data_IF_199957185318
#
_entry.id   IF_199957185318
#
_cell.length_a   1.000
_cell.length_b   1.000
_cell.length_c   1.000
_cell.angle_alpha   90.00
_cell.angle_beta   90.00
_cell.angle_gamma   90.00
#
_symmetry.space_group_name_H-M   'P 1'
#
loop_
_entity.id
_entity.type
_entity.pdbx_description
1 polymer ?
#
# COMPACT_ATOMS: atom_id res chain seq x y z
N UNK A 1 63.39 19.02 -67.61
CA UNK A 1 62.96 18.37 -66.59
C UNK A 1 63.49 17.37 -66.54
N UNK A 2 64.66 16.68 -65.17
CA UNK A 2 65.29 15.59 -65.29
C UNK A 2 64.39 14.27 -64.45
N UNK A 3 64.31 13.45 -65.20
CA UNK A 3 64.31 12.16 -64.48
C UNK A 3 64.34 12.04 -62.90
N UNK A 4 65.12 12.82 -61.93
CA UNK A 4 65.02 12.72 -60.55
C UNK A 4 63.71 13.47 -60.27
N UNK A 5 63.18 14.76 -60.74
CA UNK A 5 61.66 14.94 -60.05
C UNK A 5 60.88 14.46 -59.96
N UNK A 6 60.59 13.36 -61.02
CA UNK A 6 59.18 12.67 -61.07
C UNK A 6 59.38 11.16 -60.22
N UNK A 7 60.76 10.67 -59.64
CA UNK A 7 61.40 9.44 -59.03
C UNK A 7 60.62 10.48 -57.08
N UNK A 8 61.19 11.98 -57.12
CA UNK A 8 60.69 12.30 -55.57
C UNK A 8 58.99 12.27 -55.26
N UNK A 9 58.21 13.00 -56.57
CA UNK A 9 56.77 13.09 -56.29
C UNK A 9 55.94 11.60 -56.20
N UNK A 10 56.08 10.72 -57.02
CA UNK A 10 55.88 9.31 -56.53
C UNK A 10 56.37 8.95 -55.43
N UNK A 11 57.38 8.90 -54.65
CA UNK A 11 57.75 8.37 -52.94
C UNK A 11 57.11 9.52 -52.17
N UNK A 12 56.49 10.50 -52.26
CA UNK A 12 55.76 11.13 -51.12
C UNK A 12 54.26 11.16 -51.49
N UNK A 13 54.03 10.33 -52.81
CA UNK A 13 52.55 10.11 -52.89
C UNK A 13 51.93 9.01 -52.40
N UNK A 14 53.24 7.43 -52.50
CA UNK A 14 52.78 6.72 -52.10
C UNK A 14 52.95 6.41 -50.47
N UNK A 15 53.93 7.54 -49.50
CA UNK A 15 54.36 7.64 -48.21
C UNK A 15 52.39 8.22 -47.59
N UNK A 16 51.68 9.52 -48.30
CA UNK A 16 50.92 9.73 -47.67
C UNK A 16 49.28 8.58 -47.96
N UNK A 17 49.38 8.49 -48.70
CA UNK A 17 48.44 7.32 -48.94
C UNK A 17 48.32 6.07 -47.87
N UNK A 18 49.52 5.57 -47.51
CA UNK A 18 49.71 4.59 -46.40
C UNK A 18 49.37 5.19 -45.17
N UNK A 19 50.01 6.66 -44.95
CA UNK A 19 49.72 6.93 -43.63
C UNK A 19 47.92 7.46 -43.49
N UNK A 20 47.37 7.80 -44.66
CA UNK A 20 45.87 8.36 -44.46
C UNK A 20 45.33 6.90 -44.41
N UNK A 21 45.90 5.66 -45.12
CA UNK A 21 44.69 4.23 -44.66
C UNK A 21 44.91 3.80 -43.25
N UNK A 22 46.35 4.04 -42.52
CA UNK A 22 46.45 3.90 -41.06
C UNK A 22 45.64 4.56 -39.90
N UNK A 23 45.43 6.03 -40.48
CA UNK A 23 44.38 6.51 -39.34
C UNK A 23 43.29 6.26 -39.92
N UNK A 24 42.95 6.59 -40.62
CA UNK A 24 41.43 6.12 -41.32
C UNK A 24 40.88 4.51 -40.40
N UNK A 25 41.47 3.77 -40.66
CA UNK A 25 41.39 2.32 -40.10
C UNK A 25 41.34 2.31 -38.53
N UNK A 26 42.59 3.17 -37.63
CA UNK A 26 42.51 3.66 -36.38
C UNK A 26 40.71 4.39 -36.17
N UNK A 27 40.52 5.28 -36.71
CA UNK A 27 39.40 6.10 -36.71
C UNK A 27 38.30 5.49 -36.91
N UNK A 28 38.00 4.47 -37.35
CA UNK A 28 37.23 3.52 -37.55
C UNK A 28 37.03 2.46 -36.61
N UNK A 29 37.93 1.99 -35.77
CA UNK A 29 37.91 0.90 -34.78
C UNK A 29 37.28 1.52 -33.40
N UNK A 30 37.39 2.72 -32.82
CA UNK A 30 37.17 3.87 -32.13
C UNK A 30 35.66 4.24 -32.32
N UNK A 31 34.79 3.54 -32.77
CA UNK A 31 33.02 4.14 -32.88
C UNK A 31 32.32 2.49 -32.95
N UNK A 32 33.05 1.57 -33.16
CA UNK A 32 32.35 0.29 -32.36
C UNK A 32 31.99 0.20 -30.59
N UNK A 33 31.18 0.56 -29.87
CA UNK A 33 31.10 -0.12 -29.14
C UNK A 33 30.10 1.11 -27.56
N UNK A 34 29.24 1.58 -27.80
CA UNK A 34 28.22 2.45 -27.05
C UNK A 34 27.04 2.11 -28.14
N UNK A 35 26.61 1.03 -28.24
CA UNK A 35 25.32 0.69 -27.83
C UNK A 35 24.79 1.33 -27.00
N UNK A 36 23.44 2.15 -27.03
CA UNK A 36 22.83 3.03 -25.38
C UNK A 36 22.28 1.50 -25.01
N UNK A 37 23.14 1.39 -23.79
CA UNK A 37 22.33 0.68 -23.10
C UNK A 37 20.94 0.97 -22.66
N UNK A 38 19.59 0.68 -23.07
CA UNK A 38 18.33 0.57 -23.35
C UNK A 38 18.77 0.64 -21.48
N UNK A 39 18.37 1.83 -20.92
CA UNK A 39 18.20 1.62 -19.18
C UNK A 39 16.54 0.91 -18.71
N UNK A 40 17.19 0.07 -18.69
CA UNK A 40 16.12 -1.40 -18.20
C UNK A 40 14.96 -0.06 -17.24
N UNK A 41 13.96 -0.03 -18.23
CA UNK A 41 12.44 1.10 -16.94
C UNK A 41 11.93 0.03 -16.05
N UNK A 42 12.18 0.00 -14.91
CA UNK A 42 11.26 -0.60 -13.96
C UNK A 42 9.10 -0.25 -14.05
N UNK A 43 8.78 -1.02 -15.17
CA UNK A 43 7.37 -0.80 -14.77
C UNK A 43 6.43 -1.39 -14.07
N UNK A 44 5.79 -0.41 -13.08
CA UNK A 44 4.73 -0.91 -11.95
C UNK A 44 3.22 -1.00 -12.67
N UNK A 45 2.68 -1.74 -12.54
CA UNK A 45 0.98 -1.49 -12.38
C UNK A 45 0.33 -1.68 -11.28
N UNK A 46 -0.35 -0.34 -11.10
CA UNK A 46 -0.88 0.19 -9.96
C UNK A 46 -1.98 -0.09 -9.91
N UNK A 47 -2.51 -1.17 -9.67
CA UNK A 47 -4.27 -1.39 -9.51
C UNK A 47 -4.92 -0.79 -8.32
N UNK A 48 -6.04 -0.08 -8.55
CA UNK A 48 -6.26 0.59 -7.00
C UNK A 48 -8.24 1.34 -7.50
N UNK A 49 -9.34 1.07 -6.68
CA UNK A 49 -10.60 1.15 -7.37
C UNK A 49 -10.53 3.06 -7.28
N UNK A 50 -10.73 3.45 -8.27
CA UNK A 50 -11.12 4.97 -8.33
C UNK A 50 -11.95 5.13 -9.20
N UNK A 51 -12.74 4.71 -9.20
CA UNK A 51 -14.59 4.56 -9.25
C UNK A 51 -15.63 4.76 -8.40
N UNK A 52 -16.81 4.79 -8.44
CA UNK A 52 -17.95 4.97 -7.36
C UNK A 52 -17.33 5.37 -6.16
N UNK A 53 -18.68 4.90 -5.34
CA UNK A 53 -18.17 5.24 -4.09
C UNK A 53 -17.21 5.21 -3.00
N UNK A 54 -16.64 4.35 -3.75
CA UNK A 54 -14.66 3.73 -2.95
C UNK A 54 -13.87 4.52 -3.32
N UNK A 55 -14.17 5.20 -5.08
CA UNK A 55 -13.04 5.67 -5.70
C UNK A 55 -12.34 6.74 -4.55
N UNK A 56 -12.56 7.64 -3.71
CA UNK A 56 -12.18 8.42 -2.66
C UNK A 56 -10.48 7.46 -1.93
N UNK A 57 -10.98 6.63 -1.72
CA UNK A 57 -10.20 5.74 -1.55
C UNK A 57 -8.54 5.71 -2.61
N UNK A 58 -8.78 4.89 -3.49
CA UNK A 58 -8.04 4.88 -4.41
C UNK A 58 -7.06 6.19 -5.43
N UNK A 59 -8.11 7.36 -5.13
CA UNK A 59 -7.57 8.43 -5.29
C UNK A 59 -6.58 9.01 -4.45
N UNK A 60 -6.67 8.58 -3.07
CA UNK A 60 -5.69 9.20 -2.52
C UNK A 60 -4.37 8.11 -2.07
N UNK A 61 -4.71 6.94 -2.25
CA UNK A 61 -3.31 5.97 -2.80
C UNK A 61 -2.73 6.40 -4.54
N UNK A 62 -3.15 6.84 -5.51
CA UNK A 62 -2.71 7.39 -6.76
C UNK A 62 -2.26 8.90 -6.23
N UNK A 63 -2.77 10.02 -5.38
CA UNK A 63 -1.76 10.99 -5.06
C UNK A 63 -0.95 10.28 -4.45
N UNK A 64 -0.47 9.42 -3.58
CA UNK A 64 0.54 8.81 -2.95
C UNK A 64 1.75 8.63 -3.76
N UNK A 65 1.27 7.51 -5.05
CA UNK A 65 2.16 7.63 -5.78
C UNK A 65 3.28 8.48 -6.44
N UNK A 66 1.75 9.18 -6.78
CA UNK A 66 2.69 10.41 -7.49
C UNK A 66 3.47 11.20 -6.28
N UNK A 67 3.34 11.49 -5.26
CA UNK A 67 4.40 12.35 -4.53
C UNK A 67 5.36 11.09 -4.63
N UNK A 68 5.49 9.62 -3.91
CA UNK A 68 6.57 8.87 -4.23
C UNK A 68 7.51 8.66 -5.21
N UNK A 69 6.38 9.27 -6.55
CA UNK A 69 7.42 9.02 -7.70
C UNK A 69 8.34 10.91 -8.07
N UNK A 70 7.16 11.82 -7.23
CA UNK A 70 8.41 12.94 -7.12
C UNK A 70 9.38 13.09 -6.21
N UNK A 71 9.52 12.04 -5.51
CA UNK A 71 10.22 12.10 -4.14
C UNK A 71 12.02 11.53 -4.79
N UNK A 72 11.45 10.17 -5.62
CA UNK A 72 11.82 9.64 -6.49
C UNK A 72 12.60 10.30 -7.87
N UNK A 73 12.36 11.36 -7.62
CA UNK A 73 12.78 11.58 -9.16
C UNK A 73 12.53 11.06 -10.82
N UNK A 74 11.25 10.82 -10.54
CA UNK A 74 10.50 9.72 -11.39
C UNK A 74 11.05 8.39 -11.69
N UNK A 75 12.27 8.01 -10.59
CA UNK A 75 13.18 6.61 -10.69
C UNK A 75 12.70 5.58 -9.74
N UNK A 76 13.33 4.44 -9.99
CA UNK A 76 13.02 3.65 -8.97
C UNK A 76 14.46 2.49 -8.73
N UNK A 77 14.93 2.90 -7.41
CA UNK A 77 16.19 2.27 -7.38
C UNK A 77 17.04 2.72 -8.28
N UNK A 78 16.78 4.37 -8.84
CA UNK A 78 17.75 5.01 -9.62
C UNK A 78 17.37 4.80 -11.32
N UNK A 79 16.60 4.04 -11.45
CA UNK A 79 16.68 3.33 -13.37
C UNK A 79 14.87 4.26 -13.53
N UNK A 80 15.02 4.43 -14.72
CA UNK A 80 13.94 5.06 -14.87
C UNK A 80 12.36 4.24 -14.62
N UNK A 81 11.53 4.65 -14.53
CA UNK A 81 10.08 4.46 -14.07
C UNK A 81 9.35 4.57 -15.06
N UNK A 82 8.09 3.88 -14.94
CA UNK A 82 6.76 3.71 -15.58
C UNK A 82 5.84 3.03 -14.89
N UNK A 83 4.45 3.90 -14.03
CA UNK A 83 3.57 3.62 -13.58
C UNK A 83 1.97 3.57 -14.17
N UNK A 84 1.51 2.44 -14.51
CA UNK A 84 0.49 2.04 -14.77
C UNK A 84 -0.38 2.36 -14.37
N UNK A 85 -1.42 2.92 -14.08
CA UNK A 85 -2.93 2.99 -13.32
C UNK A 85 -4.07 2.54 -13.75
N UNK A 86 -4.65 1.66 -12.93
CA UNK A 86 -5.73 0.52 -13.50
C UNK A 86 -6.77 0.60 -12.29
N UNK A 87 -7.93 1.39 -12.97
CA UNK A 87 -9.39 1.07 -12.16
C UNK A 87 -9.80 -0.49 -12.02
N UNK A 88 -9.72 -1.18 -10.85
CA UNK A 88 -10.62 -2.22 -10.76
C UNK A 88 -12.43 -2.49 -10.70
N UNK A 89 -12.11 -1.25 -10.36
CA UNK A 89 -14.00 -0.89 -10.40
C UNK A 89 -14.71 -1.56 -9.03
N UNK A 90 -13.89 -2.06 -8.36
CA UNK A 90 -14.07 -2.83 -7.09
C UNK A 90 -15.22 -3.88 -7.67
N UNK A 91 -14.66 -4.54 -8.62
CA UNK A 91 -14.91 -5.83 -9.30
C UNK A 91 -14.00 -7.22 -9.64
N UNK A 92 -14.12 -8.48 -8.80
CA UNK A 92 -13.12 -9.23 -9.11
C UNK A 92 -13.06 -9.57 -10.45
N UNK A 93 -13.79 -9.73 -11.28
CA UNK A 93 -13.47 -10.30 -12.91
C UNK A 93 -12.77 -8.94 -13.54
N UNK A 94 -12.89 -7.69 -13.40
CA UNK A 94 -12.70 -6.66 -13.76
C UNK A 94 -10.81 -6.96 -13.18
N UNK A 95 -10.90 -6.88 -12.00
CA UNK A 95 -9.28 -6.77 -11.32
C UNK A 95 -8.44 -8.01 -12.03
N UNK A 96 -8.83 -9.48 -12.61
CA UNK A 96 -8.58 -10.48 -12.83
C UNK A 96 -8.18 -10.10 -14.43
N UNK A 97 -9.09 -9.32 -15.30
CA UNK A 97 -8.73 -9.40 -16.50
C UNK A 97 -7.36 -8.15 -16.53
N UNK A 98 -7.79 -6.93 -15.74
CA UNK A 98 -6.97 -5.98 -15.40
C UNK A 98 -5.58 -6.89 -15.17
N UNK A 99 -5.09 -7.59 -13.93
CA UNK A 99 -3.89 -8.31 -13.70
C UNK A 99 -3.75 -8.94 -14.77
N UNK A 100 -4.02 -10.05 -15.56
CA UNK A 100 -4.03 -10.70 -17.01
C UNK A 100 -3.12 -9.87 -18.40
N UNK A 101 -3.35 -8.42 -18.43
CA UNK A 101 -3.22 -7.50 -19.00
C UNK A 101 -2.00 -7.03 -18.28
N UNK A 102 -2.01 -6.53 -17.62
CA UNK A 102 -0.59 -5.88 -16.43
C UNK A 102 0.58 -7.03 -17.01
N UNK A 103 0.02 -8.19 -16.84
CA UNK A 103 1.35 -9.25 -16.66
C UNK A 103 1.89 -9.76 -18.10
N UNK A 104 0.74 -10.25 -19.36
CA UNK A 104 0.84 -10.52 -20.25
C UNK A 104 1.26 -9.10 -21.57
N UNK A 105 0.76 -8.02 -21.42
CA UNK A 105 0.29 -7.75 -22.12
C UNK A 105 1.24 -6.20 -22.02
N UNK A 106 1.05 -5.61 -20.96
CA UNK A 106 2.04 -4.54 -20.48
C UNK A 106 3.52 -4.61 -19.72
N UNK A 107 3.83 -6.45 -19.30
CA UNK A 107 5.07 -6.50 -19.08
C UNK A 107 5.61 -5.99 -17.69
N UNK A 108 4.43 -6.15 -16.73
CA UNK A 108 4.96 -5.39 -15.70
C UNK A 108 6.10 -5.90 -14.93
N UNK A 109 6.95 -5.44 -14.50
CA UNK A 109 7.58 -6.00 -13.16
C UNK A 109 7.05 -6.34 -11.68
N UNK A 110 6.38 -4.78 -11.58
CA UNK A 110 5.28 -5.34 -10.54
C UNK A 110 4.01 -4.83 -10.69
N UNK A 111 3.27 -5.65 -9.97
CA UNK A 111 2.16 -5.29 -9.91
C UNK A 111 1.63 -4.92 -8.22
N UNK A 112 1.26 -3.60 -8.13
CA UNK A 112 0.55 -3.32 -6.66
C UNK A 112 -0.33 -2.22 -6.31
N UNK A 113 -0.68 -2.05 -5.37
CA UNK A 113 -1.84 -1.78 -4.81
C UNK A 113 -2.49 -2.76 -4.47
N UNK A 114 -4.09 -2.60 -4.65
CA UNK A 114 -5.29 -3.79 -4.51
C UNK A 114 -5.78 -3.36 -3.13
N UNK A 115 -6.88 -2.47 -3.15
CA UNK A 115 -7.69 -1.88 -2.00
C UNK A 115 -8.74 -3.44 -0.74
N UNK A 116 -9.46 -3.95 -1.93
CA UNK A 116 -10.23 -5.50 -1.56
C UNK A 116 -9.50 -6.52 -1.37
N UNK A 117 -9.59 -7.17 -0.23
CA UNK A 117 -9.33 -8.95 0.04
C UNK A 117 -9.86 -9.59 -1.09
N UNK A 118 -11.34 -9.40 -1.68
CA UNK A 118 -11.73 -10.24 -2.59
C UNK A 118 -11.10 -10.13 -3.75
N UNK A 119 -10.32 -9.07 -4.40
CA UNK A 119 -9.97 -8.41 -5.66
C UNK A 119 -8.69 -8.98 -5.78
N UNK A 120 -7.72 -9.01 -4.12
CA UNK A 120 -6.09 -9.66 -4.34
C UNK A 120 -6.26 -11.16 -4.31
N UNK A 121 -7.36 -11.87 -3.39
CA UNK A 121 -7.87 -12.96 -3.92
C UNK A 121 -8.04 -13.84 -5.29
N UNK A 122 -8.47 -12.61 -6.22
CA UNK A 122 -8.65 -12.73 -7.39
C UNK A 122 -7.56 -12.74 -8.32
N UNK A 123 -6.89 -11.84 -8.22
CA UNK A 123 -5.65 -11.89 -8.59
C UNK A 123 -4.32 -12.79 -7.87
N UNK A 124 -4.27 -12.44 -7.15
CA UNK A 124 -3.06 -13.66 -6.51
C UNK A 124 -2.39 -14.74 -7.35
N UNK A 125 -3.35 -15.76 -7.59
CA UNK A 125 -2.68 -16.37 -8.40
C UNK A 125 -2.39 -16.37 -9.75
N UNK A 126 -3.02 -15.64 -10.32
CA UNK A 126 -2.90 -15.34 -11.61
C UNK A 126 -1.35 -14.46 -11.55
N UNK A 127 -0.89 -13.60 -10.70
CA UNK A 127 0.02 -12.66 -10.85
C UNK A 127 1.26 -13.20 -10.49
N UNK A 128 1.17 -13.91 -9.30
CA UNK A 128 2.67 -14.88 -8.74
C UNK A 128 3.28 -16.38 -9.16
N UNK A 129 2.30 -16.62 -10.10
CA UNK A 129 2.78 -17.51 -11.06
C UNK A 129 3.21 -17.40 -12.24
N UNK A 130 3.80 -15.96 -12.48
CA UNK A 130 4.42 -15.11 -13.45
C UNK A 130 5.63 -14.61 -12.86
N UNK A 131 6.59 -14.34 -13.82
CA UNK A 131 7.76 -13.39 -13.51
C UNK A 131 7.65 -11.89 -12.83
N UNK A 132 6.30 -11.84 -12.21
CA UNK A 132 6.11 -10.60 -12.02
C UNK A 132 6.09 -10.49 -10.38
N UNK A 133 6.54 -9.92 -9.84
CA UNK A 133 6.36 -9.34 -8.08
C UNK A 133 4.48 -8.85 -8.03
N UNK A 134 3.81 -9.28 -6.86
CA UNK A 134 2.89 -8.96 -6.54
C UNK A 134 3.00 -8.16 -5.15
N UNK A 135 2.78 -6.77 -5.12
CA UNK A 135 2.90 -6.19 -3.80
C UNK A 135 1.97 -5.38 -3.16
N UNK A 136 0.65 -5.93 -2.00
CA UNK A 136 -0.28 -5.21 -1.51
C UNK A 136 0.17 -3.98 -0.89
N UNK A 137 -0.93 -3.15 -1.36
CA UNK A 137 -0.43 -1.53 -0.59
C UNK A 137 -2.01 -1.84 0.37
N UNK A 138 -2.81 -2.63 0.26
CA UNK A 138 -3.43 -2.57 1.54
C UNK A 138 -4.54 -3.77 1.91
N UNK A 139 -4.61 -4.73 1.05
CA UNK A 139 -5.37 -6.07 0.87
C UNK A 139 -4.43 -6.99 1.98
N UNK A 140 -4.93 -7.55 3.07
CA UNK A 140 -3.84 -8.77 3.52
C UNK A 140 -4.73 -9.73 3.89
N UNK A 141 -5.41 -10.81 3.08
CA UNK A 141 -6.33 -11.44 3.28
C UNK A 141 -5.58 -12.29 3.92
N UNK A 142 -6.43 -13.43 5.19
CA UNK A 142 -5.91 -14.07 5.73
C UNK A 142 -5.75 -15.83 5.04
N UNK A 143 -6.54 -15.96 3.81
CA UNK A 143 -6.05 -17.09 3.30
C UNK A 143 -4.48 -16.88 2.77
N UNK A 144 -4.32 -15.71 2.02
CA UNK A 144 -3.17 -15.65 1.51
C UNK A 144 -2.02 -15.48 2.49
N UNK A 145 -2.46 -14.77 4.10
CA UNK A 145 -0.99 -14.93 4.59
C UNK A 145 -0.82 -16.45 5.59
N UNK A 146 -1.66 -17.21 5.59
CA UNK A 146 -1.52 -18.60 5.56
C UNK A 146 -1.42 -19.29 4.52
N UNK A 147 -2.23 -20.31 4.27
CA UNK A 147 -1.72 -21.69 3.82
C UNK A 147 -2.00 -21.35 1.84
N UNK A 148 -2.19 -20.42 1.53
CA UNK A 148 -2.41 -19.58 0.18
C UNK A 148 -1.14 -19.02 -0.21
N UNK A 149 -0.16 -19.06 1.22
CA UNK A 149 0.95 -17.91 0.35
C UNK A 149 1.70 -18.02 -0.77
N UNK A 150 2.66 -17.08 -1.08
CA UNK A 150 3.11 -17.46 -2.52
C UNK A 150 4.50 -16.42 -2.05
N UNK A 151 5.78 -17.14 -2.72
CA UNK A 151 7.10 -16.56 -2.71
C UNK A 151 7.12 -14.92 -3.48
N UNK A 152 6.19 -15.06 -4.48
CA UNK A 152 5.98 -14.03 -5.25
C UNK A 152 5.08 -12.54 -4.82
N UNK A 153 4.32 -13.22 -3.80
CA UNK A 153 3.72 -12.27 -2.69
C UNK A 153 4.55 -11.45 -1.99
N UNK A 154 4.11 -9.84 -1.76
CA UNK A 154 4.54 -9.29 -0.52
C UNK A 154 3.22 -7.90 0.12
N UNK A 155 3.15 -8.25 0.99
CA UNK A 155 2.42 -7.16 2.03
C UNK A 155 3.23 -5.79 2.45
N UNK A 156 3.19 -4.90 1.98
CA UNK A 156 3.54 -3.59 3.03
C UNK A 156 2.27 -3.16 3.14
N UNK A 157 1.33 -3.70 4.20
CA UNK A 157 0.45 -2.77 4.63
C UNK A 157 0.66 -3.63 6.07
N UNK A 158 -0.34 -4.83 6.11
CA UNK A 158 -0.83 -5.73 7.52
C UNK A 158 -1.37 -6.81 6.61
N UNK A 159 -1.59 -7.94 7.80
CA UNK A 159 -2.61 -9.07 7.65
C UNK A 159 -3.82 -8.37 8.19
N UNK A 160 -4.76 -8.84 7.78
CA UNK A 160 -6.21 -7.92 8.45
C UNK A 160 -6.74 -8.11 9.36
N UNK A 161 -6.44 -9.55 10.48
CA UNK A 161 -6.59 -9.14 11.53
C UNK A 161 -5.94 -8.35 12.81
N UNK A 162 -4.18 -7.72 12.21
CA UNK A 162 -3.38 -7.65 13.40
C UNK A 162 -4.07 -6.16 13.89
N UNK A 163 -4.68 -5.01 13.01
CA UNK A 163 -5.31 -4.29 13.49
C UNK A 163 -6.35 -3.77 14.44
N UNK A 164 -7.37 -5.00 13.92
CA UNK A 164 -8.53 -5.56 15.04
C UNK A 164 -7.94 -5.92 16.10
N UNK A 165 -7.33 -7.05 16.20
CA UNK A 165 -6.44 -7.65 17.81
C UNK A 165 -6.22 -6.43 18.63
N UNK A 166 -5.59 -5.45 18.17
CA UNK A 166 -5.39 -4.21 19.15
C UNK A 166 -6.40 -3.48 19.98
N UNK A 167 -7.42 -3.49 18.82
CA UNK A 167 -8.84 -3.26 19.59
C UNK A 167 -9.61 -4.17 20.90
N UNK A 168 -9.13 -5.33 20.12
CA UNK A 168 -10.07 -6.16 21.06
C UNK A 168 -8.94 -6.48 22.28
N UNK A 169 -7.34 -6.51 21.66
CA UNK A 169 -6.89 -6.26 23.17
C UNK A 169 -7.07 -5.13 24.61
N UNK A 170 -7.34 -3.94 23.18
CA UNK A 170 -7.35 -2.53 24.15
C UNK A 170 -9.18 -2.58 24.76
N UNK A 171 -10.15 -3.25 24.23
CA UNK A 171 -11.28 -2.95 24.87
C UNK A 171 -11.02 -4.27 26.54
N UNK A 172 -10.45 -5.41 25.87
CA UNK A 172 -10.65 -6.24 27.26
C UNK A 172 -9.40 -5.90 28.28
N UNK A 173 -8.45 -5.20 27.89
CA UNK A 173 -7.73 -4.27 29.21
C UNK A 173 -8.44 -3.61 29.77
N UNK A 174 -9.33 -2.52 29.53
CA UNK A 174 -10.35 -1.61 29.66
C UNK A 174 -11.82 -2.77 30.41
N UNK A 175 -11.42 -3.82 30.69
CA UNK A 175 -12.56 -4.58 31.53
C UNK A 175 -13.92 -4.46 30.47
N UNK A 176 -13.84 -3.95 29.60
CA UNK A 176 -15.61 -4.14 28.95
C UNK A 176 -15.89 -5.57 29.07
N UNK A 177 -17.20 -5.57 29.48
CA UNK A 177 -17.53 -7.17 29.47
C UNK A 177 -18.74 -7.52 27.92
N UNK A 178 -19.17 -6.54 27.57
CA UNK A 178 -19.36 -6.97 26.41
C UNK A 178 -19.35 -6.02 25.22
N UNK A 179 -19.73 -6.39 23.94
CA UNK A 179 -19.37 -5.49 23.04
C UNK A 179 -20.46 -6.01 21.94
N UNK A 180 -20.65 -5.37 20.86
CA UNK A 180 -21.87 -5.39 19.52
C UNK A 180 -20.41 -5.59 18.44
N UNK A 181 -20.32 -6.55 17.62
CA UNK A 181 -19.15 -5.84 16.49
C UNK A 181 -19.88 -6.05 15.66
N UNK A 182 -19.57 -5.22 13.75
CA UNK A 182 -20.08 -5.59 12.83
C UNK A 182 -18.94 -5.22 11.86
N UNK A 183 -18.96 -5.38 10.42
CA UNK A 183 -18.10 -5.42 9.12
C UNK A 183 -18.99 -5.87 7.89
N UNK A 184 -18.35 -5.32 6.73
CA UNK A 184 -19.32 -5.69 5.71
C UNK A 184 -18.79 -7.17 5.36
N UNK A 185 -20.05 -7.97 4.67
CA UNK A 185 -19.43 -9.25 4.07
C UNK A 185 -18.72 -9.71 3.18
N UNK A 186 -17.74 -9.55 3.39
CA UNK A 186 -16.61 -9.79 2.78
C UNK A 186 -15.36 -10.60 3.45
N UNK A 187 -14.28 -10.86 2.73
CA UNK A 187 -12.99 -11.63 3.12
C UNK A 187 -12.35 -10.79 4.49
N UNK A 188 -12.28 -9.74 4.05
CA UNK A 188 -11.06 -8.89 5.43
C UNK A 188 -12.45 -8.28 6.32
N UNK A 189 -13.65 -8.25 6.04
CA UNK A 189 -14.93 -8.49 7.24
C UNK A 189 -14.64 -9.08 8.26
N UNK A 190 -15.01 -10.10 7.61
CA UNK A 190 -14.86 -11.87 8.32
C UNK A 190 -13.27 -11.83 9.28
N UNK A 191 -12.04 -11.48 8.31
CA UNK A 191 -10.47 -11.40 9.39
C UNK A 191 -10.97 -10.34 10.22
N UNK A 192 -11.27 -9.60 10.02
CA UNK A 192 -11.58 -8.05 11.05
C UNK A 192 -12.12 -8.46 12.54
N UNK A 193 -13.64 -9.52 12.27
CA UNK A 193 -14.20 -9.70 13.30
C UNK A 193 -13.36 -10.83 13.95
N UNK A 194 -12.66 -11.67 13.00
CA UNK A 194 -11.90 -12.50 13.81
C UNK A 194 -10.54 -12.35 14.68
N UNK A 195 -9.96 -11.01 14.34
CA UNK A 195 -8.77 -10.99 14.61
C UNK A 195 -9.32 -10.01 15.98
N UNK A 196 -10.54 -9.07 16.07
CA UNK A 196 -11.19 -8.66 17.29
C UNK A 196 -11.16 -9.61 18.22
N UNK A 197 -12.09 -10.43 18.06
CA UNK A 197 -12.15 -11.82 19.12
C UNK A 197 -11.24 -12.67 19.31
N UNK A 198 -10.07 -12.46 18.73
CA UNK A 198 -8.64 -13.16 18.75
C UNK A 198 -8.03 -12.65 20.61
N UNK A 199 -8.56 -11.78 21.01
CA UNK A 199 -8.09 -10.55 21.83
C UNK A 199 -9.03 -10.29 23.12
N UNK A 200 -10.43 -10.06 22.33
CA UNK A 200 -11.32 -9.82 23.16
C UNK A 200 -12.13 -11.07 23.81
N UNK A 201 -12.52 -11.62 25.24
CA UNK A 201 -12.96 -12.52 25.95
C UNK A 201 -13.86 -12.22 26.55
N UNK A 202 -14.75 -11.14 26.31
CA UNK A 202 -16.08 -10.98 27.05
C UNK A 202 -16.95 -11.19 26.32
N UNK A 203 -18.39 -11.01 26.08
CA UNK A 203 -19.49 -11.16 25.61
C UNK A 203 -19.56 -10.31 24.07
N UNK A 204 -19.96 -11.37 23.46
CA UNK A 204 -20.25 -10.54 21.76
C UNK A 204 -21.30 -10.66 21.46
N UNK A 205 -22.49 -9.52 21.99
CA UNK A 205 -23.82 -9.69 22.15
C UNK A 205 -24.54 -9.78 20.52
N UNK A 206 -23.96 -9.22 19.67
CA UNK A 206 -24.15 -9.89 17.96
C UNK A 206 -23.08 -9.42 17.22
N UNK A 207 -22.56 -10.52 16.66
CA UNK A 207 -22.01 -10.01 15.34
C UNK A 207 -22.83 -10.00 14.03
N UNK A 208 -23.06 -9.14 13.14
CA UNK A 208 -23.60 -8.50 12.22
C UNK A 208 -22.66 -8.16 10.82
N UNK A 209 -22.99 -8.51 10.28
CA UNK A 209 -22.31 -8.85 8.19
C UNK A 209 -22.94 -7.66 7.60
N UNK A 210 -22.76 -6.57 7.16
CA UNK A 210 -23.46 -5.67 6.28
C UNK A 210 -23.37 -5.68 4.82
N UNK A 211 -24.22 -5.62 4.01
CA UNK A 211 -23.50 -5.20 2.45
C UNK A 211 -22.45 -4.59 2.43
N UNK A 212 -21.61 -5.32 1.38
CA UNK A 212 -20.49 -4.38 1.16
C UNK A 212 -21.03 -3.07 -0.03
N UNK A 213 -20.69 -1.74 0.17
CA UNK A 213 -21.39 -0.85 0.11
C UNK A 213 -22.32 -0.36 0.41
N UNK A 214 -22.92 -1.18 1.63
CA UNK A 214 -24.05 -0.61 2.01
C UNK A 214 -24.38 0.78 2.28
N UNK A 215 -25.29 2.01 2.46
CA UNK A 215 -25.40 3.35 2.70
C UNK A 215 -26.40 3.64 3.93
N UNK A 216 -27.03 2.81 3.75
CA UNK A 216 -27.96 2.75 4.85
C UNK A 216 -27.80 1.45 6.26
N UNK A 217 -27.72 2.42 7.38
CA UNK A 217 -27.49 1.55 8.63
C UNK A 217 -28.62 1.71 9.84
N UNK A 218 -29.72 2.10 9.25
CA UNK A 218 -31.10 2.49 10.11
C UNK A 218 -31.57 0.69 10.72
N UNK A 219 -31.56 0.21 10.19
CA UNK A 219 -32.25 -1.14 10.94
C UNK A 219 -31.06 -1.61 11.45
N UNK A 220 -29.50 -1.45 11.22
CA UNK A 220 -28.61 -1.73 12.47
C UNK A 220 -28.10 -1.34 13.66
N UNK A 221 -28.75 0.51 13.19
CA UNK A 221 -28.74 1.14 14.50
C UNK A 221 -29.70 0.88 15.24
N UNK A 222 -30.71 0.45 14.87
CA UNK A 222 -31.99 -0.08 15.81
C UNK A 222 -32.02 -0.78 16.68
N UNK A 223 -31.40 -1.79 16.23
CA UNK A 223 -31.43 -3.41 16.39
C UNK A 223 -30.11 -2.91 17.52
N UNK A 224 -28.88 -2.41 17.35
CA UNK A 224 -27.23 -1.96 18.33
C UNK A 224 -28.58 -1.01 19.82
N UNK A 225 -29.34 -0.44 19.27
CA UNK A 225 -29.81 0.39 20.07
C UNK A 225 -31.03 -0.56 20.99
N UNK A 226 -31.50 -1.60 20.55
CA UNK A 226 -32.34 -2.24 21.96
C UNK A 226 -30.98 -3.25 22.52
N UNK A 227 -29.64 -3.82 21.84
CA UNK A 227 -28.98 -4.54 22.83
C UNK A 227 -28.00 -3.40 23.54
N UNK A 228 -28.08 -2.30 23.55
CA UNK A 228 -27.63 -1.51 24.35
C UNK A 228 -26.19 -1.84 24.88
N UNK A 229 -25.28 -2.15 24.13
CA UNK A 229 -23.98 -2.68 24.48
C UNK A 229 -22.95 -1.20 24.74
N UNK A 230 -21.83 -1.64 25.95
CA UNK A 230 -21.17 -0.77 26.76
C UNK A 230 -20.52 -0.33 25.93
N UNK A 231 -19.77 -0.77 24.45
CA UNK A 231 -18.74 -1.06 22.90
C UNK A 231 -19.39 -1.44 22.08
N UNK A 232 -19.23 -0.91 21.15
CA UNK A 232 -19.34 -1.43 19.95
C UNK A 232 -17.84 -0.90 18.61
N UNK A 233 -18.08 -2.30 18.33
CA UNK A 233 -16.59 -2.15 17.67
C UNK A 233 -17.19 -2.29 15.80
N UNK A 234 -16.30 -1.02 14.99
CA UNK A 234 -16.98 -1.76 13.16
C UNK A 234 -15.88 -1.42 12.42
N UNK A 235 -16.10 -1.88 11.55
CA UNK A 235 -15.20 -1.91 10.26
C UNK A 235 -15.61 -1.67 9.17
N UNK A 236 -15.79 -0.32 8.68
CA UNK A 236 -16.84 0.77 7.75
C UNK A 236 -15.86 1.26 6.66
N UNK A 237 -15.12 0.65 5.46
CA UNK A 237 -13.94 1.35 5.09
C UNK A 237 -14.94 2.46 3.96
N UNK A 238 -14.34 3.82 3.77
CA UNK A 238 -14.50 5.03 2.98
C UNK A 238 -15.97 5.03 3.38
N UNK A 239 -16.65 5.10 1.99
CA UNK A 239 -17.67 6.05 2.35
C UNK A 239 -18.75 5.12 3.29
N UNK A 240 -19.21 3.69 3.50
CA UNK A 240 -19.75 3.48 4.38
C UNK A 240 -19.32 3.96 5.79
N UNK A 241 -18.04 3.96 6.18
CA UNK A 241 -17.54 4.66 7.30
C UNK A 241 -18.55 6.36 7.39
N UNK A 242 -18.28 7.04 6.48
CA UNK A 242 -19.14 8.41 6.72
C UNK A 242 -20.19 7.93 6.53
N UNK A 243 -21.02 7.41 5.70
CA UNK A 243 -22.21 7.28 6.28
C UNK A 243 -22.80 6.90 7.93
N UNK A 244 -22.06 5.02 8.25
CA UNK A 244 -22.00 5.21 9.33
C UNK A 244 -22.13 5.84 10.40
N UNK A 245 -20.81 6.58 10.35
CA UNK A 245 -20.49 7.91 11.53
C UNK A 245 -21.74 9.13 11.76
N UNK A 246 -22.32 9.52 10.44
CA UNK A 246 -22.96 10.35 10.15
C UNK A 246 -24.63 9.78 11.39
N UNK A 247 -24.98 8.47 10.79
CA UNK A 247 -26.25 7.98 10.93
C UNK A 247 -26.09 8.08 12.30
N UNK A 248 -24.89 7.62 13.27
CA UNK A 248 -24.66 6.67 14.40
C UNK A 248 -24.81 8.47 15.23
N UNK A 249 -24.27 9.36 14.99
CA UNK A 249 -24.53 10.54 15.39
C UNK A 249 -25.97 11.37 15.56
N UNK A 250 -26.83 11.11 14.21
CA UNK A 250 -27.93 11.19 14.07
C UNK A 250 -28.85 10.86 14.95
N UNK A 251 -28.78 9.32 14.83
CA UNK A 251 -29.43 8.56 15.70
C UNK A 251 -29.59 8.62 17.20
N UNK A 252 -28.52 9.72 17.78
CA UNK A 252 -28.02 9.54 19.27
C UNK A 252 -27.61 8.78 19.79
N UNK A 253 -26.67 7.64 18.90
CA UNK A 253 -26.08 6.57 20.06
C UNK A 253 -24.95 6.78 20.72
N UNK A 254 -24.10 7.80 20.76
CA UNK A 254 -23.53 7.83 21.73
C UNK A 254 -23.85 8.09 23.18
N UNK A 255 -25.04 8.20 23.37
CA UNK A 255 -25.65 8.17 24.91
C UNK A 255 -25.94 6.35 24.93
N UNK A 256 -26.05 6.02 24.17
CA UNK A 256 -26.42 4.38 24.15
C UNK A 256 -25.09 3.25 24.10
N UNK A 257 -23.86 3.86 23.35
CA UNK A 257 -22.58 3.26 23.39
C UNK A 257 -21.42 3.59 23.44
N UNK A 258 -19.69 3.17 23.38
CA UNK A 258 -18.95 3.95 22.83
C UNK A 258 -18.49 3.43 21.84
N UNK A 259 -18.32 4.33 20.25
CA UNK A 259 -18.00 3.80 19.18
C UNK A 259 -16.63 3.59 19.24
N UNK A 260 -16.01 2.58 18.56
CA UNK A 260 -14.81 2.30 18.51
C UNK A 260 -14.28 1.63 16.92
N UNK A 261 -13.20 2.13 16.43
CA UNK A 261 -13.60 1.56 14.59
C UNK A 261 -12.08 0.79 14.26
N UNK A 262 -12.14 0.41 13.20
CA UNK A 262 -10.82 0.06 12.64
C UNK A 262 -11.29 0.69 10.85
N UNK A 263 -10.37 1.15 10.44
CA UNK A 263 -10.06 1.58 9.04
C UNK A 263 -11.45 2.37 8.80
N UNK A 264 -12.10 2.57 9.40
CA UNK A 264 -13.50 3.37 8.98
C UNK A 264 -13.32 5.45 9.53
N UNK A 265 -12.65 5.79 10.67
CA UNK A 265 -12.05 6.92 10.76
C UNK A 265 -10.89 7.62 10.43
N UNK A 266 -10.46 8.39 9.39
CA UNK A 266 -9.02 8.39 8.85
C UNK A 266 -8.70 10.06 7.78
N UNK A 267 -8.13 9.94 7.32
CA UNK A 267 -7.92 11.00 6.28
C UNK A 267 -8.72 11.03 5.09
N UNK A 268 -9.58 9.48 4.80
CA UNK A 268 -10.84 9.34 3.37
C UNK A 268 -11.60 9.59 4.08
N UNK A 269 -11.92 9.79 5.40
CA UNK A 269 -13.46 10.22 5.93
C UNK A 269 -13.85 11.29 6.52
N UNK A 270 -13.01 11.84 7.43
CA UNK A 270 -12.45 12.65 8.13
C UNK A 270 -12.85 14.14 7.36
N UNK A 271 -12.80 14.58 5.95
CA UNK A 271 -12.75 15.90 5.30
C UNK A 271 -14.54 15.92 5.41
N UNK A 272 -15.31 14.49 5.61
CA UNK A 272 -16.60 14.66 5.40
C UNK A 272 -17.57 14.63 6.64
N UNK A 273 -16.73 13.80 7.77
CA UNK A 273 -16.98 14.14 8.84
C UNK A 273 -16.59 14.90 10.22
N UNK A 274 -15.69 15.88 9.97
CA UNK A 274 -15.05 16.88 10.42
C UNK A 274 -15.44 16.12 11.64
N UNK A 275 -15.99 17.63 12.83
CA UNK A 275 -16.42 17.18 14.33
C UNK A 275 -16.98 16.06 14.82
N UNK A 276 -18.27 15.61 13.75
CA UNK A 276 -18.84 14.54 13.72
C UNK A 276 -18.19 13.36 14.09
N UNK A 277 -16.49 13.10 14.05
CA UNK A 277 -15.78 11.96 14.54
C UNK A 277 -15.02 11.94 15.66
N UNK A 278 -15.30 13.59 16.36
CA UNK A 278 -14.25 13.60 17.26
C UNK A 278 -14.63 12.29 18.51
N UNK A 279 -13.14 12.56 19.13
CA UNK A 279 -13.24 11.35 20.20
C UNK A 279 -13.10 10.39 19.68
N UNK A 280 -13.72 9.37 18.58
CA UNK A 280 -13.76 8.01 18.01
C UNK A 280 -12.36 7.60 18.31
N UNK A 281 -12.37 6.36 18.45
CA UNK A 281 -11.08 5.53 19.23
C UNK A 281 -10.47 4.76 17.97
N UNK A 282 -10.00 4.47 17.59
CA UNK A 282 -9.14 3.22 16.12
C UNK A 282 -7.64 3.04 16.88
N UNK A 283 -7.58 1.76 16.27
CA UNK A 283 -6.61 1.01 15.93
C UNK A 283 -5.74 1.15 14.44
N UNK A 284 -4.58 1.60 14.68
CA UNK A 284 -3.91 1.12 13.20
C UNK A 284 -2.40 1.19 13.15
N UNK A 285 -1.68 0.15 11.95
CA UNK A 285 -0.06 0.51 12.15
C UNK A 285 0.50 1.76 11.90
N UNK A 286 -0.29 3.37 11.52
CA UNK A 286 0.44 4.36 11.10
C UNK A 286 -0.83 5.48 11.47
N UNK A 287 -0.13 6.57 11.33
CA UNK A 287 -0.59 7.78 11.83
C UNK A 287 0.09 8.90 11.11
N UNK A 288 -1.00 10.02 11.00
CA UNK A 288 0.15 11.41 10.58
C UNK A 288 1.41 11.54 11.35
N UNK A 289 0.99 11.45 12.91
CA UNK A 289 1.68 12.41 13.73
C UNK A 289 3.01 11.31 14.28
N UNK A 290 3.39 9.78 13.58
CA UNK A 290 4.76 9.19 13.64
C UNK A 290 5.79 9.92 13.27
N UNK A 291 6.74 10.13 14.23
CA UNK A 291 8.04 10.76 14.43
C UNK A 291 9.09 10.18 14.12
N UNK A 292 9.31 10.19 12.91
CA UNK A 292 9.96 10.07 11.39
C UNK A 292 10.22 10.98 10.77
N UNK A 293 11.25 11.00 9.95
CA UNK A 293 11.61 11.81 8.73
C UNK A 293 11.11 11.86 7.62
N UNK A 294 10.77 10.35 7.02
CA UNK A 294 9.89 9.92 6.17
C UNK A 294 8.38 10.43 6.60
N UNK A 295 7.96 9.95 7.38
CA UNK A 295 6.61 10.60 7.54
C UNK A 295 6.28 11.70 7.54
N UNK A 296 6.75 12.49 8.43
CA UNK A 296 7.09 14.24 8.39
C UNK A 296 6.96 14.98 7.02
N UNK A 297 8.17 14.61 6.51
CA UNK A 297 8.05 14.68 4.91
C UNK A 297 6.73 14.19 3.71
N UNK A 298 6.51 12.92 3.99
CA UNK A 298 5.43 12.47 3.33
C UNK A 298 4.12 13.65 3.70
N UNK A 299 3.79 13.66 5.01
CA UNK A 299 2.20 13.87 5.74
C UNK A 299 2.33 15.70 4.97
N UNK A 300 3.74 16.36 4.98
CA UNK A 300 3.58 17.53 4.37
C UNK A 300 3.45 17.88 3.56
N UNK A 301 3.99 17.24 2.27
CA UNK A 301 4.29 17.45 0.92
C UNK A 301 2.50 17.12 0.22
N UNK A 302 2.12 16.16 1.30
CA UNK A 302 0.45 15.42 0.80
C UNK A 302 -0.39 16.63 1.23
N UNK A 303 -0.23 17.17 2.12
CA UNK A 303 -0.96 18.60 3.10
C UNK A 303 -0.67 19.68 2.01
N UNK A 304 0.16 19.78 1.64
CA UNK A 304 0.87 20.77 0.75
C UNK A 304 0.26 21.13 -0.56
N UNK A 305 -0.05 19.76 -1.29
CA UNK A 305 -0.36 19.42 -2.45
C UNK A 305 -1.90 19.41 -2.85
N UNK A 306 -2.32 18.93 -1.54
CA UNK A 306 -4.02 18.00 -1.88
C UNK A 306 -4.94 19.06 -0.33
N UNK A 307 -4.65 19.93 0.51
CA UNK A 307 -5.06 20.86 1.13
C UNK A 307 -5.85 19.72 2.63
N UNK A 308 -5.15 18.56 2.69
CA UNK A 308 -6.03 17.42 3.41
C UNK A 308 -4.87 16.63 4.25
N UNK A 309 -4.98 15.79 5.46
CA UNK A 309 -4.46 15.01 5.67
C UNK A 309 -4.19 13.69 5.13
N UNK A 310 -3.30 13.02 4.62
CA UNK A 310 -3.50 11.24 3.97
C UNK A 310 -3.96 10.80 4.93
N UNK A 311 -4.51 9.60 4.31
CA UNK A 311 -4.94 8.17 5.39
C UNK A 311 -4.24 7.64 4.87
N UNK A 312 -4.33 7.03 6.46
CA UNK A 312 -3.24 5.47 6.38
C UNK A 312 -3.72 4.83 4.53
N UNK A 313 -4.25 4.31 3.63
CA UNK A 313 -4.16 4.30 2.39
C UNK A 313 -3.09 4.75 1.79
N UNK A 314 -3.15 6.10 1.61
CA UNK A 314 -1.99 7.09 1.28
C UNK A 314 -0.70 6.24 1.64
N UNK A 315 -0.70 6.74 3.12
CA UNK A 315 0.90 5.70 4.00
C UNK A 315 1.36 4.89 3.14
N UNK A 316 0.30 3.61 2.93
CA UNK A 316 0.84 2.09 2.62
C UNK A 316 1.41 2.19 0.82
N UNK A 317 0.37 2.73 0.13
CA UNK A 317 0.61 3.11 -1.43
C UNK A 317 2.13 4.28 -1.62
N UNK A 318 2.49 5.04 -0.57
CA UNK A 318 3.58 6.02 -0.24
C UNK A 318 4.84 4.35 0.06
N UNK A 319 4.93 4.20 0.52
CA UNK A 319 5.42 2.97 1.32
C UNK A 319 5.59 2.22 0.31
N UNK A 320 4.44 1.33 -0.16
CA UNK A 320 4.91 0.69 -1.12
C UNK A 320 5.75 1.07 -2.65
N UNK A 321 5.58 1.87 -2.57
CA UNK A 321 6.81 2.42 -4.18
C UNK A 321 8.20 2.63 -3.48
N UNK A 322 7.91 3.21 -2.30
CA UNK A 322 9.18 3.59 -1.35
C UNK A 322 9.54 1.90 -1.08
N UNK A 323 8.95 1.20 -0.98
CA UNK A 323 9.51 -0.51 -0.80
C UNK A 323 10.09 -0.96 -2.37
N UNK A 324 9.76 -0.53 -3.74
CA UNK A 324 10.47 -1.09 -4.89
C UNK A 324 11.64 0.00 -5.14
N UNK A 325 11.42 1.20 -4.75
CA UNK A 325 12.82 2.31 -5.00
C UNK A 325 13.96 1.52 -4.07
N UNK A 326 13.41 1.17 -2.75
CA UNK A 326 14.70 0.15 -2.13
C UNK A 326 15.19 -1.28 -2.58
N UNK A 327 13.95 -1.70 -3.20
CA UNK A 327 14.36 -3.27 -3.36
C UNK A 327 14.85 -2.90 -4.68
N UNK A 328 14.77 -2.27 -5.74
CA UNK A 328 15.53 -2.09 -7.07
C UNK A 328 17.26 -1.81 -6.84
N UNK A 329 17.05 -0.43 -5.92
CA UNK A 329 18.50 -0.27 -5.72
C UNK A 329 19.26 -1.25 -4.90
N UNK A 330 18.46 -1.73 -4.18
CA UNK A 330 19.78 -2.74 -3.05
C UNK A 330 19.67 -4.07 -4.50
N UNK A 331 19.10 -4.25 -5.10
CA UNK A 331 19.01 -5.40 -5.97
C UNK A 331 19.65 -5.19 -7.68
N UNK A 332 19.85 -4.17 -8.24
CA UNK A 332 20.45 -3.26 -8.93
C UNK A 332 19.56 -3.74 -10.53
N UNK A 333 18.10 -4.46 -10.02
CA UNK A 333 17.28 -5.09 -10.99
C UNK A 333 16.04 -4.56 -10.68
N UNK A 334 15.40 -4.74 -11.56
CA UNK A 334 13.50 -4.91 -11.20
C UNK A 334 13.12 -6.51 -11.66
N UNK A 335 14.18 -7.75 -11.46
CA UNK A 335 13.86 -8.57 -11.43
C UNK A 335 12.93 -9.58 -10.00
N UNK A 336 11.87 -10.01 -10.05
CA UNK A 336 11.27 -10.32 -9.07
C UNK A 336 11.83 -11.41 -7.46
N UNK A 337 12.63 -11.87 -8.18
CA UNK A 337 12.84 -13.16 -7.14
C UNK A 337 14.58 -11.93 -6.97
N UNK A 338 15.26 -11.20 -7.47
CA UNK A 338 15.82 -10.17 -6.69
C UNK A 338 15.64 -9.60 -5.46
N UNK A 339 14.45 -8.31 -6.19
CA UNK A 339 13.50 -7.54 -5.32
C UNK A 339 12.89 -8.46 -4.16
N UNK A 340 12.19 -9.72 -4.32
CA UNK A 340 11.89 -10.02 -3.21
C UNK A 340 13.32 -10.65 -2.20
N UNK A 341 14.26 -11.18 -2.84
CA UNK A 341 15.32 -11.28 -1.60
C UNK A 341 15.73 -9.88 -0.91
N UNK A 342 15.36 -8.88 -1.64
CA UNK A 342 15.46 -7.56 -0.51
C UNK A 342 14.75 -7.72 0.41
N UNK A 343 13.46 -7.79 -0.25
CA UNK A 343 12.11 -7.33 0.64
C UNK A 343 12.30 -8.07 2.14
N UNK A 344 12.46 -9.67 1.90
CA UNK A 344 12.28 -10.39 2.57
C UNK A 344 13.21 -10.55 3.85
N UNK A 345 14.79 -9.67 3.72
CA UNK A 345 15.74 -8.94 4.65
C UNK A 345 14.69 -8.30 5.80
N UNK A 346 13.94 -7.37 5.77
CA UNK A 346 13.71 -6.22 6.06
C UNK A 346 13.85 -5.30 6.26
N UNK A 347 14.52 -4.04 7.18
CA UNK A 347 14.83 -3.02 7.06
C UNK A 347 14.52 -1.93 5.97
N UNK A 348 12.91 -2.04 5.41
CA UNK A 348 12.37 -1.71 3.98
C UNK A 348 12.04 -0.17 4.87
N UNK A 349 12.81 1.32 4.45
CA UNK A 349 12.31 2.14 4.40
C UNK A 349 10.75 2.56 4.25
N UNK A 350 10.10 3.04 4.97
CA UNK A 350 8.53 3.25 5.52
C UNK A 350 8.49 4.45 6.30
N UNK A 351 6.87 5.28 6.00
CA UNK A 351 6.92 6.16 6.68
C UNK A 351 6.12 5.74 8.41
N UNK A 352 6.22 4.70 7.92
CA UNK A 352 6.33 3.78 9.96
C UNK A 352 7.31 3.53 10.66
N UNK A 353 8.48 4.14 10.02
CA UNK A 353 9.96 3.76 10.24
C UNK A 353 10.65 2.60 9.59
N UNK A 354 12.08 2.12 9.52
CA UNK A 354 12.10 0.26 9.38
C UNK A 354 11.41 -0.42 9.19
N UNK A 355 10.98 -1.26 8.00
CA UNK A 355 9.84 -2.41 8.21
C UNK A 355 10.48 -3.77 8.57
N UNK A 356 10.21 -4.35 9.37
CA UNK A 356 10.76 -5.58 9.35
C UNK A 356 9.14 -6.40 8.60
N UNK A 357 9.82 -8.00 8.36
CA UNK A 357 9.14 -8.74 7.32
C UNK A 357 9.33 -9.95 8.28
N UNK A 358 7.99 -10.79 8.38
CA UNK A 358 7.35 -12.08 8.64
C UNK A 358 7.54 -13.44 7.55
N UNK A 359 8.18 -14.30 8.32
CA UNK A 359 8.54 -15.80 7.25
C UNK A 359 7.19 -15.75 5.89
N UNK A 360 5.98 -15.14 5.63
CA UNK A 360 5.00 -15.07 4.77
C UNK A 360 5.29 -13.72 4.22
N UNK A 361 6.01 -13.35 4.53
CA UNK A 361 6.07 -11.78 3.92
C UNK A 361 5.51 -10.76 4.04
N UNK A 362 4.25 -10.82 5.29
CA UNK A 362 3.54 -10.15 5.82
C UNK A 362 4.88 -8.65 6.87
N UNK A 363 4.45 -7.88 6.90
CA UNK A 363 4.78 -7.05 8.05
C UNK A 363 4.97 -6.99 9.40
N UNK A 364 5.81 -7.57 10.66
CA UNK A 364 6.18 -6.83 11.65
C UNK A 364 5.86 -5.61 12.45
N UNK A 365 5.26 -5.43 12.80
CA UNK A 365 4.86 -3.33 12.83
C UNK A 365 3.96 -3.51 14.59
N UNK A 366 4.09 -2.24 14.44
CA UNK A 366 3.29 -1.76 16.03
C UNK A 366 2.04 -1.09 15.46
N UNK A 367 1.31 -1.48 16.49
CA UNK A 367 -0.07 -1.36 16.25
C UNK A 367 -0.68 -0.17 17.52
N UNK A 368 -0.93 1.06 17.08
CA UNK A 368 -1.19 2.11 17.77
C UNK A 368 -2.43 1.87 17.73
N UNK A 369 -3.15 2.73 19.26
CA UNK A 369 -4.54 3.10 19.56
C UNK A 369 -4.03 4.80 19.28
N UNK A 370 -5.74 5.06 18.28
CA UNK A 370 -5.21 6.50 18.14
C UNK A 370 -7.06 7.14 18.22
N UNK A 371 -6.80 8.75 18.01
CA UNK A 371 -8.33 9.52 18.88
C UNK A 371 -7.90 10.02 17.58
N UNK A 372 -9.54 10.80 16.75
CA UNK A 372 -9.69 11.66 16.56
C UNK A 372 -9.57 13.09 17.34
N UNK A 373 -8.99 13.66 16.78
CA UNK A 373 -8.83 15.38 17.33
C UNK A 373 -8.51 16.74 16.48
N UNK A 374 -8.44 17.89 16.63
CA UNK A 374 -8.65 19.62 16.11
C UNK A 374 -7.01 19.22 15.87
N UNK A 375 -6.18 19.48 14.70
CA UNK A 375 -4.90 20.00 15.36
C UNK A 375 -4.88 21.42 15.59
N UNK A 376 -3.62 22.41 15.25
CA UNK A 376 -4.08 23.60 15.83
C UNK A 376 -4.44 24.48 14.94
N UNK A 377 -4.71 24.29 13.73
CA UNK A 377 -5.52 24.64 12.89
C UNK A 377 -7.05 25.10 13.03
N UNK A 378 -7.48 23.79 13.51
CA UNK A 378 -8.94 22.98 13.96
C UNK A 378 -9.22 21.77 12.68
N UNK A 379 -8.17 21.28 11.89
CA UNK A 379 -8.31 20.06 11.17
C UNK A 379 -8.85 19.41 11.47
N UNK A 380 -9.89 18.64 11.77
CA UNK A 380 -9.83 16.89 12.21
C UNK A 380 -8.85 15.97 11.85
N UNK A 381 -7.74 15.66 12.44
CA UNK A 381 -7.27 14.31 11.93
C UNK A 381 -6.74 13.47 13.41
N UNK A 382 -6.07 12.04 13.24
CA UNK A 382 -6.17 10.76 13.88
C UNK A 382 -4.52 11.54 14.86
N UNK A 383 -4.63 10.86 16.08
CA UNK A 383 -3.35 11.11 17.02
C UNK A 383 -3.22 9.86 17.85
N UNK A 384 -1.73 9.42 17.88
CA UNK A 384 -1.71 8.32 18.54
C UNK A 384 -1.69 8.95 19.95
N UNK A 385 -2.43 8.29 21.28
CA UNK A 385 -2.41 7.83 22.41
C UNK A 385 -2.03 6.65 22.79
N UNK A 386 -1.40 5.72 22.12
CA UNK A 386 -0.78 4.17 23.07
C UNK A 386 -0.46 3.70 22.07
N UNK A 387 0.61 2.51 22.24
CA UNK A 387 0.95 1.72 21.60
C UNK A 387 0.27 0.48 22.13
N UNK A 388 -0.71 -0.52 21.24
CA UNK A 388 -1.31 -1.45 21.75
C UNK A 388 -0.67 -2.71 21.61
N UNK A 389 0.50 -2.89 20.33
CA UNK A 389 1.18 -3.91 20.18
C UNK A 389 2.55 -3.69 19.56
N UNK A 390 3.90 -3.84 20.60
CA UNK A 390 5.23 -3.57 19.41
C UNK A 390 5.35 -4.65 18.94
N UNK A 391 5.87 -4.49 17.81
CA UNK A 391 6.55 -5.19 16.56
C UNK A 391 5.59 -6.95 16.63
N UNK A 392 3.85 -6.68 16.17
CA UNK A 392 3.48 -7.41 16.29
C UNK A 392 3.36 -8.47 14.77
N UNK A 393 3.16 -9.56 15.28
CA UNK A 393 3.37 -10.50 14.19
C UNK A 393 1.83 -11.00 13.74
N UNK A 394 1.89 -11.28 12.19
CA UNK A 394 0.21 -12.11 11.97
C UNK A 394 0.25 -13.38 13.18
N UNK A 395 -0.51 -14.19 12.66
CA UNK A 395 -1.06 -15.12 13.33
C UNK A 395 -1.12 -16.43 12.05
N UNK A 396 -0.80 -16.42 11.42
CA UNK A 396 -0.49 -17.21 10.09
C UNK A 396 0.87 -17.92 9.40
N UNK A 397 1.64 -17.09 9.93
CA UNK A 397 2.91 -17.36 9.18
C UNK A 397 3.49 -18.41 9.48
N UNK A 398 2.67 -19.56 10.64
CA UNK A 398 2.84 -20.93 10.74
C UNK A 398 2.59 -22.12 9.62
N UNK A 399 1.73 -21.45 9.15
CA UNK A 399 0.58 -22.18 8.15
C UNK A 399 1.13 -21.93 6.32
N UNK A 400 2.09 -20.86 6.44
CA UNK A 400 2.61 -20.31 5.27
C UNK A 400 3.61 -21.72 4.78
N UNK A 401 3.91 -22.63 3.78
CA UNK A 401 5.29 -23.26 3.39
C UNK A 401 5.26 -22.63 1.68
N UNK A 402 6.66 -22.09 1.53
CA UNK A 402 6.97 -21.68 0.47
C UNK A 402 8.43 -21.63 0.63
#
# INVERSE_FOLDING_TARGET
MSLVQKLAGSKIKLKLEDTMKKYVGLLLMGLMGASPAIADTVKVGYMTTLSGGAGIIGKQMQNAVNIAMEHTGGKLGGMEAEVVFVDDQRKPDVAKQLANRLVKSDKVDVVAGVIWSNLMMAIHKPVTRSDTLLISSNAGPSPIAGAGCHENFVSMSWQNDQTPEGMGKHLQSQGVKSVYIMAPNYQAGKDMLAGFKRHFKGEILAEVYTKLGQTDFQAELSTLRAAKPPATFIFQPGGMGINFVKQWKQAGMDSVSKLYTVFTVDGVSLPALKDTALGVISTQTWSPDLDNAMNKRFVSDYKAAHGAYPSFYAAQAYDTMMAIDHAVGEAGSADAAAMRAVLAKGGIPTTRGPLAMNTNQFPIQNVYLREVVLDNDGVATTKVIGTVFENHKDAYAEECKF
#
